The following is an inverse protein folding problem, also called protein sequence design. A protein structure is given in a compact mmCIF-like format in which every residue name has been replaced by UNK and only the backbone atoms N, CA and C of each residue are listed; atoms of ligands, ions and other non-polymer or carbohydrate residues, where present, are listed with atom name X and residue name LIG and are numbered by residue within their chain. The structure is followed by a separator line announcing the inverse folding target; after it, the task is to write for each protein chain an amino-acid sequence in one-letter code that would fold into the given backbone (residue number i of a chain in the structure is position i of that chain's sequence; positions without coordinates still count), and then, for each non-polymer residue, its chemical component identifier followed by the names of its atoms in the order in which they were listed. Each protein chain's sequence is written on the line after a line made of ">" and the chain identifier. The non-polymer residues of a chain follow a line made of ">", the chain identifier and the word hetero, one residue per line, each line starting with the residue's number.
data_IF_367216332124
#
_entry.id   IF_367216332124
#
_cell.length_a   1.000
_cell.length_b   1.000
_cell.length_c   1.000
_cell.angle_alpha   90.00
_cell.angle_beta   90.00
_cell.angle_gamma   90.00
#
_symmetry.space_group_name_H-M   'P 1'
#
loop_
_entity.id
_entity.type
_entity.pdbx_description
1 polymer ?
#
# COMPACT_ATOMS: atom_id res chain seq x y z
N UNK A 1 15.27 1.62 -7.07
CA UNK A 1 14.22 2.33 -7.75
C UNK A 1 14.62 2.95 -9.44
N UNK A 2 14.34 3.65 -10.27
CA UNK A 2 14.38 3.86 -11.11
C UNK A 2 13.42 3.70 -12.30
N UNK A 3 12.51 2.79 -11.94
CA UNK A 3 12.07 2.20 -13.27
C UNK A 3 10.42 2.71 -13.77
N UNK A 4 10.09 4.09 -12.71
CA UNK A 4 9.01 4.98 -12.61
C UNK A 4 8.55 4.72 -13.64
N UNK A 5 9.19 5.39 -15.07
CA UNK A 5 8.52 5.76 -16.41
C UNK A 5 8.23 4.75 -16.88
N UNK A 6 8.82 3.61 -16.70
CA UNK A 6 8.19 2.45 -16.91
C UNK A 6 6.87 1.67 -16.45
N UNK A 7 6.44 1.93 -15.12
CA UNK A 7 5.54 1.82 -14.16
C UNK A 7 4.37 2.83 -14.54
N UNK A 8 4.69 4.11 -14.34
CA UNK A 8 3.28 4.90 -14.21
C UNK A 8 2.25 4.85 -15.73
N UNK A 9 2.97 4.37 -16.64
CA UNK A 9 1.48 4.44 -17.98
C UNK A 9 0.96 3.22 -17.39
N UNK A 10 1.08 2.55 -16.47
CA UNK A 10 0.34 0.70 -16.22
C UNK A 10 -0.49 0.96 -15.05
N UNK A 11 -0.20 2.08 -14.16
CA UNK A 11 -0.86 1.79 -13.02
C UNK A 11 -1.75 2.87 -12.61
N UNK A 12 -3.05 2.47 -11.78
CA UNK A 12 -3.88 3.65 -11.44
C UNK A 12 -3.45 4.42 -10.73
N UNK A 13 -2.54 3.92 -9.62
CA UNK A 13 -2.59 4.20 -7.82
C UNK A 13 -0.77 4.42 -7.78
N UNK A 14 -0.25 5.60 -7.19
CA UNK A 14 1.30 5.75 -6.97
C UNK A 14 1.77 5.49 -5.34
N UNK A 15 2.48 4.57 -4.79
CA UNK A 15 2.69 5.09 -3.23
C UNK A 15 3.74 5.81 -3.47
N UNK A 16 3.87 7.21 -2.76
CA UNK A 16 4.80 7.74 -2.81
C UNK A 16 5.38 8.01 -1.89
N UNK A 17 7.64 7.17 -1.91
CA UNK A 17 8.21 7.05 -0.65
C UNK A 17 8.23 9.00 0.09
N UNK A 18 8.47 9.21 1.47
CA UNK A 18 8.12 10.44 1.95
C UNK A 18 9.40 10.86 2.42
N UNK A 19 10.65 10.20 2.34
CA UNK A 19 11.56 10.47 2.38
C UNK A 19 12.92 9.46 3.82
N UNK A 20 11.64 8.92 4.86
CA UNK A 20 12.14 8.11 6.12
C UNK A 20 12.38 6.56 5.67
N UNK A 21 11.86 6.24 4.68
CA UNK A 21 12.62 5.01 4.49
C UNK A 21 13.10 4.94 2.98
N UNK A 22 12.93 5.78 2.04
CA UNK A 22 13.66 5.94 0.61
C UNK A 22 12.87 7.07 0.25
N UNK A 23 13.40 7.43 -1.20
CA UNK A 23 13.25 8.71 -1.70
C UNK A 23 13.97 9.77 -1.17
N UNK A 24 13.95 10.56 -1.86
CA UNK A 24 14.73 12.37 -1.43
C UNK A 24 13.89 13.11 -2.37
N UNK A 25 13.99 14.54 -1.94
CA UNK A 25 13.06 15.76 -2.82
C UNK A 25 13.15 15.56 -4.23
N UNK A 26 14.43 15.05 -5.01
CA UNK A 26 14.56 15.13 -6.07
C UNK A 26 13.63 14.21 -6.69
N UNK A 27 13.69 12.67 -6.44
CA UNK A 27 12.72 11.12 -6.42
C UNK A 27 11.67 11.97 -5.97
N UNK A 28 10.75 12.31 -5.51
CA UNK A 28 9.43 12.82 -5.29
C UNK A 28 8.82 13.89 -5.92
N UNK A 29 9.97 15.04 -6.44
CA UNK A 29 9.63 15.78 -7.74
C UNK A 29 9.62 14.61 -9.06
N UNK A 30 10.40 14.17 -9.46
CA UNK A 30 10.18 12.93 -10.54
C UNK A 30 8.86 12.30 -10.57
N UNK A 31 8.90 11.83 -9.72
CA UNK A 31 7.82 10.62 -9.47
C UNK A 31 6.10 11.38 -9.43
N UNK A 32 6.59 12.21 -8.74
CA UNK A 32 4.96 13.66 -8.61
C UNK A 32 4.85 13.90 -10.44
N UNK A 33 5.95 14.44 -11.11
CA UNK A 33 5.78 15.14 -12.58
C UNK A 33 5.47 13.81 -13.49
N UNK A 34 5.90 12.50 -13.32
CA UNK A 34 5.10 11.67 -13.97
C UNK A 34 3.61 10.99 -13.65
N UNK A 35 3.09 10.91 -12.46
CA UNK A 35 2.08 11.10 -11.99
C UNK A 35 1.09 11.85 -12.59
N UNK A 36 1.39 12.97 -12.51
CA UNK A 36 0.90 13.80 -13.45
C UNK A 36 0.57 13.95 -14.63
N UNK A 37 1.63 13.75 -15.38
CA UNK A 37 1.43 12.66 -17.04
C UNK A 37 0.89 11.64 -17.27
N UNK A 38 0.60 11.04 -16.22
CA UNK A 38 -0.09 10.21 -16.45
C UNK A 38 -1.65 9.55 -15.87
N UNK A 39 -1.80 10.71 -15.11
CA UNK A 39 -3.23 10.93 -14.49
C UNK A 39 -3.35 9.81 -13.29
N UNK A 40 -1.68 9.52 -12.62
CA UNK A 40 -1.97 8.49 -11.60
C UNK A 40 -2.74 8.94 -10.31
N UNK A 41 -3.50 8.50 -9.61
CA UNK A 41 -3.79 8.65 -8.52
C UNK A 41 -2.24 9.18 -7.31
N UNK A 42 -1.98 9.74 -6.57
CA UNK A 42 -0.94 9.84 -5.67
C UNK A 42 -1.41 9.75 -4.24
N UNK A 43 -0.48 9.05 -3.17
CA UNK A 43 -0.75 8.26 -2.38
C UNK A 43 0.86 8.89 -1.41
N UNK A 44 0.90 9.08 -0.14
CA UNK A 44 1.79 8.93 0.68
C UNK A 44 2.11 7.49 1.56
N UNK A 45 3.42 7.61 1.09
CA UNK A 45 3.89 6.12 1.70
C UNK A 45 5.00 6.57 2.97
N UNK A 46 4.40 6.60 3.74
CA UNK A 46 5.16 7.09 4.86
C UNK A 46 5.97 5.99 5.67
N UNK A 47 6.99 5.93 6.01
CA UNK A 47 7.53 4.73 7.25
C UNK A 47 7.89 4.99 8.64
N UNK A 48 8.27 3.94 9.18
CA UNK A 48 9.22 4.33 10.85
C UNK A 48 10.45 4.96 9.80
N UNK A 49 11.06 5.86 10.65
CA UNK A 49 12.25 6.73 10.34
C UNK A 49 13.54 5.19 10.39
N UNK A 50 13.51 4.41 9.30
CA UNK A 50 14.65 3.11 9.26
C UNK A 50 15.14 3.42 7.87
N UNK A 51 15.73 4.38 7.43
CA UNK A 51 16.37 4.86 6.25
C UNK A 51 17.50 3.40 5.41
N UNK A 52 18.54 3.13 7.00
CA UNK A 52 19.18 1.85 6.84
C UNK A 52 18.59 0.85 6.48
N UNK A 53 17.37 0.20 7.11
CA UNK A 53 16.50 -1.14 7.05
C UNK A 53 15.59 -0.72 6.09
N UNK A 54 15.39 0.05 5.35
CA UNK A 54 14.26 0.53 4.11
C UNK A 54 12.91 0.68 4.82
N UNK A 55 12.88 1.11 6.25
CA UNK A 55 11.10 1.14 6.96
C UNK A 55 10.99 -0.57 6.99
N UNK A 56 11.89 -1.51 7.18
CA UNK A 56 11.31 -2.78 7.34
C UNK A 56 11.65 -3.56 8.81
N UNK A 57 12.21 -2.43 9.76
CA UNK A 57 12.49 -2.70 11.15
C UNK A 57 11.14 -2.34 12.14
N UNK A 58 10.59 -3.41 12.97
CA UNK A 58 9.71 -2.51 13.80
C UNK A 58 10.16 -1.59 14.61
N UNK A 59 9.61 -0.33 15.18
CA UNK A 59 10.35 0.96 15.81
C UNK A 59 9.01 0.94 16.97
N UNK A 60 9.47 0.66 18.18
CA UNK A 60 9.21 0.99 19.38
C UNK A 60 8.39 2.91 19.29
N UNK A 61 7.08 3.11 19.21
CA UNK A 61 7.28 4.81 19.70
C UNK A 61 5.48 5.12 20.48
N UNK A 62 5.91 6.35 20.55
CA UNK A 62 4.40 6.44 21.27
C UNK A 62 3.62 6.90 20.62
N UNK A 63 2.28 6.51 20.61
CA UNK A 63 1.12 7.66 19.90
C UNK A 63 1.66 9.05 19.27
N UNK A 64 1.95 9.44 20.61
CA UNK A 64 2.50 10.94 20.04
C UNK A 64 3.53 11.04 19.01
N UNK A 65 4.82 10.26 19.33
CA UNK A 65 5.50 10.71 18.07
C UNK A 65 5.17 9.76 16.79
N UNK A 66 4.79 8.70 16.57
CA UNK A 66 4.29 8.00 15.76
C UNK A 66 3.00 8.91 14.97
N UNK A 67 2.32 9.75 15.41
CA UNK A 67 1.33 10.63 14.78
C UNK A 67 1.94 11.86 14.26
N UNK A 68 3.14 12.29 15.05
CA UNK A 68 4.08 13.58 14.40
C UNK A 68 4.94 12.99 13.09
N UNK A 69 5.34 11.34 13.19
CA UNK A 69 6.08 10.86 11.99
C UNK A 69 5.45 10.94 11.23
N UNK A 70 3.93 10.52 11.22
CA UNK A 70 3.22 10.34 9.46
C UNK A 70 2.93 12.14 9.65
N UNK A 71 2.68 12.98 10.04
CA UNK A 71 2.28 13.93 9.73
C UNK A 71 3.10 14.82 8.82
N UNK A 72 4.24 14.63 9.70
CA UNK A 72 5.59 15.20 8.89
C UNK A 72 5.62 14.52 7.56
N UNK A 73 5.63 13.29 7.30
CA UNK A 73 5.83 12.74 5.91
C UNK A 73 5.05 13.20 4.83
N UNK A 74 3.16 13.10 5.53
CA UNK A 74 2.35 13.53 4.56
C UNK A 74 2.44 14.55 4.32
N UNK A 75 2.65 15.91 4.83
CA UNK A 75 2.79 16.81 4.86
C UNK A 75 3.95 17.32 3.32
N UNK A 76 5.07 16.36 3.55
CA UNK A 76 6.09 16.88 2.92
C UNK A 76 5.70 16.50 1.70
N UNK A 77 4.85 15.06 1.24
CA UNK A 77 4.60 14.79 -0.12
C UNK A 77 3.48 15.84 -0.40
N UNK A 78 2.40 15.84 -0.12
CA UNK A 78 1.10 16.50 0.24
C UNK A 78 1.69 18.03 -0.79
N UNK A 79 2.82 18.64 0.07
CA UNK A 79 3.51 20.06 -0.64
C UNK A 79 4.13 20.19 -1.63
N UNK A 80 4.81 19.05 -1.70
CA UNK A 80 5.21 18.49 -3.00
C UNK A 80 4.20 18.35 -4.29
N UNK A 81 3.33 17.54 -4.03
CA UNK A 81 1.96 17.40 -4.71
C UNK A 81 1.44 18.83 -5.13
N UNK A 82 1.23 19.57 -4.83
CA UNK A 82 0.24 20.60 -4.49
C UNK A 82 1.12 21.58 -5.44
N UNK A 83 2.47 21.79 -5.35
CA UNK A 83 3.46 22.26 -6.42
C UNK A 83 3.55 21.79 -7.76
N UNK A 84 2.92 20.66 -7.83
CA UNK A 84 2.68 19.53 -9.35
C UNK A 84 2.06 20.08 -9.68
N UNK A 85 0.55 20.81 -8.98
CA UNK A 85 -1.23 20.81 -9.19
C UNK A 85 -1.52 19.56 -9.38
N UNK A 86 -1.27 18.50 -8.42
CA UNK A 86 -1.66 17.21 -8.11
C UNK A 86 -2.35 17.23 -6.51
N UNK A 87 -3.23 16.62 -6.20
CA UNK A 87 -4.16 16.11 -4.84
C UNK A 87 -3.30 15.08 -4.19
N UNK A 88 -2.86 15.27 -3.28
CA UNK A 88 -2.70 13.74 -2.36
C UNK A 88 -4.53 13.43 -2.24
N UNK A 89 -4.43 11.95 -2.10
CA UNK A 89 -5.28 11.17 -2.24
C UNK A 89 -5.61 10.25 -0.92
N UNK A 90 -4.27 9.62 -0.59
CA UNK A 90 -4.38 8.60 -0.02
C UNK A 90 -3.34 8.23 1.31
N UNK A 91 -3.30 7.66 1.77
CA UNK A 91 -1.69 7.20 3.34
C UNK A 91 -1.86 5.62 2.81
N UNK A 92 -0.68 5.00 2.54
CA UNK A 92 -0.21 3.83 2.65
C UNK A 92 0.79 3.35 3.53
N UNK A 93 0.70 3.32 4.51
CA UNK A 93 2.45 3.10 5.62
C UNK A 93 3.10 2.15 4.80
N UNK A 94 4.32 1.92 5.00
CA UNK A 94 5.35 1.58 4.25
C UNK A 94 5.92 0.20 5.57
N UNK A 95 6.42 -0.81 4.94
CA UNK A 95 7.34 -1.61 5.14
C UNK A 95 6.56 -2.43 6.51
N UNK A 96 7.49 -2.28 8.01
CA UNK A 96 7.18 -3.12 9.14
C UNK A 96 6.07 -2.13 9.58
N UNK A 97 5.80 -0.86 9.49
CA UNK A 97 4.68 0.09 9.66
C UNK A 97 3.04 -0.32 9.35
N UNK A 98 2.97 -0.86 8.14
CA UNK A 98 2.13 -1.67 7.78
C UNK A 98 1.55 -3.33 8.28
N UNK A 99 3.17 -3.96 8.66
CA UNK A 99 2.75 -5.02 9.00
C UNK A 99 2.49 -5.05 10.74
N UNK A 100 2.63 -4.31 11.48
CA UNK A 100 3.01 -3.67 12.82
C UNK A 100 1.48 -3.34 12.79
N UNK A 101 0.70 -2.27 11.84
CA UNK A 101 -1.03 -1.89 12.54
C UNK A 101 -1.69 -3.10 11.61
N UNK A 102 -1.60 -3.87 11.28
CA UNK A 102 -2.33 -4.98 10.23
C UNK A 102 -1.91 -6.36 11.37
N UNK A 103 -1.08 -6.36 12.22
CA UNK A 103 -0.62 -7.63 13.71
C UNK A 103 -1.31 -6.83 15.15
N UNK A 104 -1.37 -5.38 15.32
CA UNK A 104 -1.61 -4.97 16.44
C UNK A 104 -2.74 -3.81 16.04
N UNK A 105 -3.74 -3.78 17.06
CA UNK A 105 -4.86 -3.05 16.70
C UNK A 105 -4.98 -1.81 17.57
N UNK A 106 -3.40 -1.57 18.30
CA UNK A 106 -3.62 -0.38 18.96
C UNK A 106 -2.59 0.89 18.00
N UNK A 107 -1.85 0.13 17.22
CA UNK A 107 -0.80 0.75 16.34
C UNK A 107 -1.81 1.56 15.16
N UNK A 108 -2.91 0.06 14.81
CA UNK A 108 -3.69 0.42 13.75
C UNK A 108 -4.52 1.45 14.14
N UNK A 109 -4.88 1.61 15.21
CA UNK A 109 -5.92 2.92 15.72
C UNK A 109 -5.10 4.04 15.91
N UNK A 110 -3.75 4.09 16.11
CA UNK A 110 -2.96 5.61 16.21
C UNK A 110 -3.08 5.92 14.32
N UNK A 111 -3.03 5.10 13.68
CA UNK A 111 -2.56 5.56 12.46
C UNK A 111 -3.87 5.86 11.60
N UNK A 112 -4.96 5.33 12.00
CA UNK A 112 -6.15 5.68 11.38
C UNK A 112 -6.52 7.43 12.20
N UNK A 113 -5.92 7.29 13.40
CA UNK A 113 -6.52 8.84 14.00
C UNK A 113 -5.56 9.58 13.22
N UNK A 114 -4.27 9.16 13.06
CA UNK A 114 -3.17 10.06 12.42
C UNK A 114 -3.76 10.73 10.97
N UNK A 115 -3.98 9.85 10.22
CA UNK A 115 -4.71 10.05 8.87
C UNK A 115 -6.16 10.91 9.07
N UNK A 116 -7.31 10.28 9.97
CA UNK A 116 -8.29 10.86 10.31
C UNK A 116 -7.54 12.78 10.51
N UNK A 117 -6.99 12.82 11.44
CA UNK A 117 -6.99 14.65 11.96
C UNK A 117 -5.89 15.42 11.03
N UNK A 118 -5.67 14.79 9.92
CA UNK A 118 -4.66 15.55 8.54
C UNK A 118 -5.52 16.64 8.34
N UNK A 119 -4.89 17.98 7.71
CA UNK A 119 -5.73 18.80 7.57
C UNK A 119 -7.11 19.17 6.62
N UNK A 120 -6.68 17.78 5.74
CA UNK A 120 -7.56 17.60 4.65
C UNK A 120 -8.03 16.07 4.66
N UNK A 121 -8.66 15.38 4.39
CA UNK A 121 -9.16 14.23 3.90
C UNK A 121 -8.68 13.53 3.13
N UNK A 122 -8.14 12.61 3.90
CA UNK A 122 -7.12 11.80 3.24
C UNK A 122 -8.08 10.14 3.40
N UNK A 123 -7.63 8.89 2.40
CA UNK A 123 -7.92 7.62 2.70
C UNK A 123 -7.06 6.81 3.49
N UNK A 124 -7.12 5.76 3.71
CA UNK A 124 -6.05 5.19 4.22
C UNK A 124 -6.37 3.67 3.79
N UNK A 125 -4.97 3.39 2.62
CA UNK A 125 -5.10 2.22 2.34
C UNK A 125 -4.33 0.93 3.15
N UNK A 126 -5.03 -0.22 3.79
CA UNK A 126 -4.78 -1.27 4.32
C UNK A 126 -5.15 -2.56 4.18
N UNK A 127 -4.77 -3.63 4.22
CA UNK A 127 -4.84 -5.32 4.20
C UNK A 127 -6.41 -5.57 3.87
N UNK A 128 -6.77 -6.00 3.18
CA UNK A 128 -8.01 -6.74 2.63
C UNK A 128 -7.79 -7.94 3.81
N UNK A 129 -8.33 -8.08 4.81
CA UNK A 129 -8.33 -9.76 5.54
C UNK A 129 -9.84 -9.93 6.33
N UNK A 130 -10.32 -11.07 6.78
CA UNK A 130 -11.26 -11.44 7.29
C UNK A 130 -12.10 -10.42 8.09
N UNK A 131 -11.11 -9.57 8.93
CA UNK A 131 -11.60 -8.48 9.81
C UNK A 131 -12.06 -6.94 8.43
N UNK A 132 -12.17 -7.01 7.78
CA UNK A 132 -12.25 -6.04 6.85
C UNK A 132 -13.78 -5.21 7.17
N UNK A 133 -14.49 -5.58 7.48
CA UNK A 133 -16.30 -5.21 8.17
C UNK A 133 -15.38 -4.39 9.17
N UNK A 134 -14.47 -5.18 10.64
CA UNK A 134 -14.97 -4.59 11.62
C UNK A 134 -13.91 -3.19 11.47
N UNK A 135 -12.66 -3.08 10.71
CA UNK A 135 -12.01 -1.92 10.42
C UNK A 135 -12.36 -0.99 9.51
N UNK A 136 -13.58 -1.45 8.84
CA UNK A 136 -14.36 0.23 8.18
C UNK A 136 -15.49 0.21 9.06
N UNK A 137 -16.29 -0.38 10.17
CA UNK A 137 -16.38 0.39 10.97
C UNK A 137 -15.89 1.30 11.89
N UNK A 138 -14.71 1.03 12.89
CA UNK A 138 -13.68 1.75 13.51
C UNK A 138 -13.67 3.07 12.15
N UNK A 139 -13.53 2.75 10.78
CA UNK A 139 -12.81 3.76 10.35
C UNK A 139 -13.76 5.41 10.42
N UNK A 140 -15.11 4.20 9.90
CA UNK A 140 -16.40 5.05 9.92
C UNK A 140 -16.64 6.33 11.26
N UNK A 141 -16.13 5.77 12.23
CA UNK A 141 -16.13 6.64 13.91
C UNK A 141 -14.99 7.98 13.55
N UNK A 142 -14.25 7.87 12.68
CA UNK A 142 -13.10 8.57 12.47
C UNK A 142 -13.83 9.13 11.32
N UNK A 143 -14.71 8.82 10.49
CA UNK A 143 -14.54 9.87 9.05
C UNK A 143 -13.68 9.45 7.66
N UNK A 144 -13.67 8.48 8.36
CA UNK A 144 -11.90 7.85 7.61
C UNK A 144 -12.16 6.64 6.16
N UNK A 145 -12.24 7.57 4.80
CA UNK A 145 -12.88 6.45 3.74
C UNK A 145 -10.82 5.06 3.99
N UNK A 146 -11.73 3.71 4.12
CA UNK A 146 -10.78 2.41 3.63
C UNK A 146 -10.46 2.57 2.03
N UNK A 147 -9.29 2.45 2.17
CA UNK A 147 -9.00 1.22 0.17
C UNK A 147 -8.59 0.28 1.19
N UNK A 148 -9.43 -1.17 0.95
CA UNK A 148 -8.55 -2.64 1.11
C UNK A 148 -7.66 -3.04 -0.20
N UNK A 149 -6.70 -3.41 0.22
CA UNK A 149 -5.69 -3.82 -0.84
C UNK A 149 -5.62 -5.32 -1.23
N UNK A 150 -4.98 -5.51 -1.57
CA UNK A 150 -4.99 -7.36 -2.07
C UNK A 150 -3.75 -6.94 -2.57
N UNK A 151 -2.59 -7.92 -2.45
CA UNK A 151 -1.59 -8.30 -2.86
C UNK A 151 -1.31 -9.59 -4.26
N UNK A 152 -0.83 -9.51 -5.31
CA UNK A 152 -0.89 -9.93 -6.68
C UNK A 152 0.28 -11.14 -5.85
N UNK A 153 1.37 -10.72 -5.31
CA UNK A 153 2.21 -11.33 -5.48
C UNK A 153 2.81 -12.42 -4.48
N UNK A 154 1.87 -12.12 -3.73
CA UNK A 154 1.61 -12.29 -1.90
C UNK A 154 1.50 -13.59 -1.50
N UNK A 155 1.71 -14.73 -0.62
CA UNK A 155 0.98 -15.66 -0.13
C UNK A 155 0.12 -15.57 1.09
N UNK A 156 -0.60 -15.95 1.41
CA UNK A 156 -1.70 -15.79 2.44
C UNK A 156 -1.63 -15.90 3.55
N UNK A 157 -2.03 -16.19 4.74
CA UNK A 157 -2.70 -17.13 5.61
C UNK A 157 -3.84 -17.22 5.88
N UNK A 158 -4.52 -18.52 6.70
CA UNK A 158 -5.76 -18.17 6.70
C UNK A 158 -6.19 -17.21 7.41
N UNK A 159 -5.99 -16.48 8.36
CA UNK A 159 -6.07 -15.46 8.91
C UNK A 159 -6.60 -14.16 7.75
N UNK A 160 -5.99 -14.33 6.54
CA UNK A 160 -5.56 -13.18 5.73
C UNK A 160 -4.83 -12.47 5.95
N UNK A 161 -3.75 -12.41 6.48
CA UNK A 161 -2.43 -11.97 6.29
C UNK A 161 -1.25 -12.79 5.55
N UNK A 162 -0.61 -11.56 5.58
CA UNK A 162 0.88 -12.20 4.14
C UNK A 162 1.80 -12.48 5.20
N UNK A 163 2.18 -13.86 4.16
CA UNK A 163 3.28 -14.94 4.82
C UNK A 163 4.48 -13.93 4.97
N UNK A 164 4.87 -14.05 6.06
CA UNK A 164 6.27 -13.78 6.30
C UNK A 164 7.46 -13.64 5.24
N UNK A 165 8.44 -12.77 4.51
CA UNK A 165 8.98 -12.78 3.61
C UNK A 165 9.58 -13.54 3.98
N UNK A 166 10.64 -13.90 4.97
CA UNK A 166 11.40 -14.97 5.44
C UNK A 166 10.79 -16.71 5.42
N UNK A 167 9.83 -16.71 4.78
CA UNK A 167 9.54 -18.00 4.56
C UNK A 167 9.37 -18.51 3.13
N UNK A 168 9.77 -19.59 2.97
CA UNK A 168 9.97 -20.22 1.38
C UNK A 168 8.30 -20.16 0.67
N UNK A 169 8.12 -19.60 -0.33
CA UNK A 169 7.15 -19.58 -1.07
C UNK A 169 6.09 -18.36 -0.55
N UNK A 170 6.62 -17.53 0.26
CA UNK A 170 5.70 -16.42 0.62
C UNK A 170 5.71 -15.31 -0.28
N UNK A 171 6.60 -15.66 -1.83
CA UNK A 171 6.28 -14.79 -2.77
C UNK A 171 5.81 -15.78 -3.83
N UNK A 172 4.96 -15.43 -4.73
CA UNK A 172 4.69 -15.73 -5.98
C UNK A 172 5.36 -15.94 -7.03
N UNK A 173 5.64 -16.96 -7.78
CA UNK A 173 6.16 -16.54 -8.67
C UNK A 173 5.02 -16.32 -10.24
N UNK A 174 5.81 -15.95 -11.36
CA UNK A 174 4.56 -15.39 -12.13
C UNK A 174 3.56 -16.28 -12.48
N UNK A 175 3.89 -17.49 -12.83
CA UNK A 175 2.06 -18.05 -12.59
C UNK A 175 1.50 -18.69 -11.52
N UNK A 176 2.22 -18.47 -10.40
CA UNK A 176 1.17 -18.74 -9.25
C UNK A 176 0.30 -16.60 -8.85
N UNK A 177 1.16 -15.96 -9.07
CA UNK A 177 0.79 -14.82 -9.17
C UNK A 177 -0.40 -14.56 -10.60
N UNK A 178 -0.59 -15.08 -11.19
CA UNK A 178 -1.33 -14.95 -12.54
C UNK A 178 -2.14 -15.55 -11.97
N UNK A 179 -2.49 -16.88 -11.70
CA UNK A 179 -2.97 -17.67 -10.96
C UNK A 179 -4.68 -16.86 -9.89
N UNK A 180 -3.60 -16.40 -8.75
CA UNK A 180 -4.00 -15.50 -8.04
C UNK A 180 -4.73 -14.44 -8.20
N UNK A 181 -4.01 -13.82 -9.70
CA UNK A 181 -5.04 -12.95 -9.90
C UNK A 181 -6.21 -12.38 -10.38
N UNK A 182 -6.10 -14.30 -11.43
CA UNK A 182 -7.50 -14.57 -12.04
C UNK A 182 -8.50 -14.61 -10.98
N UNK A 183 -7.69 -15.89 -9.75
CA UNK A 183 -8.82 -15.77 -8.95
C UNK A 183 -9.29 -14.75 -8.23
N UNK A 184 -8.85 -13.57 -7.68
CA UNK A 184 -8.92 -12.28 -7.20
C UNK A 184 -10.42 -12.07 -8.20
N UNK A 185 -9.86 -11.68 -9.32
CA UNK A 185 -10.58 -10.95 -10.09
C UNK A 185 -12.08 -11.34 -10.43
N UNK A 186 -11.94 -12.84 -10.52
CA UNK A 186 -13.02 -13.70 -10.86
C UNK A 186 -14.08 -13.97 -9.48
N UNK A 187 -13.43 -14.17 -8.54
CA UNK A 187 -13.81 -14.68 -7.31
C UNK A 187 -14.09 -14.19 -6.17
N UNK A 188 -12.91 -12.72 -6.19
CA UNK A 188 -12.81 -12.29 -4.90
C UNK A 188 -12.09 -12.97 -3.58
N UNK A 189 -11.32 -14.23 -4.27
CA UNK A 189 -10.73 -14.72 -3.05
C UNK A 189 -9.43 -15.02 -3.28
N UNK A 190 -8.58 -15.55 -2.52
CA UNK A 190 -7.35 -16.35 -2.58
C UNK A 190 -7.52 -17.69 -2.25
N UNK A 191 -6.27 -18.08 -2.24
CA UNK A 191 -5.55 -19.54 -1.83
C UNK A 191 -4.88 -19.41 -0.97
N UNK A 192 -5.35 -19.56 0.29
CA UNK A 192 -3.94 -19.47 1.48
C UNK A 192 -3.08 -20.93 1.13
N UNK A 193 -2.12 -20.35 1.93
CA UNK A 193 -0.98 -21.21 2.38
C UNK A 193 -1.16 -22.88 2.82
N UNK A 194 -2.17 -22.98 3.14
CA UNK A 194 -3.23 -24.23 3.65
C UNK A 194 -3.94 -25.13 2.46
N UNK A 195 -3.90 -24.03 1.33
CA UNK A 195 -4.87 -24.33 0.53
C UNK A 195 -6.37 -24.03 0.52
N UNK A 196 -6.92 -23.26 1.85
CA UNK A 196 -8.16 -23.19 2.15
C UNK A 196 -8.44 -21.42 0.64
N UNK A 197 -9.34 -21.64 0.25
CA UNK A 197 -10.37 -20.34 -0.35
C UNK A 197 -10.67 -18.90 0.67
N UNK A 198 -9.87 -18.07 0.67
CA UNK A 198 -10.19 -17.43 1.65
C UNK A 198 -10.93 -15.57 0.91
N UNK A 199 -12.09 -15.59 0.88
CA UNK A 199 -12.93 -14.00 0.44
C UNK A 199 -12.03 -12.97 1.02
N UNK A 200 -11.71 -12.12 0.11
CA UNK A 200 -11.56 -10.67 0.26
C UNK A 200 -11.90 -9.55 -0.17
N UNK A 201 -12.52 -8.48 0.39
CA UNK A 201 -13.31 -7.20 -0.12
C UNK A 201 -12.41 -6.67 -0.17
N UNK A 202 -11.54 -6.69 -1.10
CA UNK A 202 -10.03 -5.63 -2.15
C UNK A 202 -11.11 -4.75 -3.07
N UNK A 203 -10.73 -3.67 -3.15
CA UNK A 203 -10.70 -2.49 -3.98
C UNK A 203 -9.66 -2.14 -4.97
N UNK A 204 -8.35 -2.19 -4.08
CA UNK A 204 -7.09 -1.98 -4.97
C UNK A 204 -6.39 -3.57 -5.12
N UNK A 205 -5.53 -3.51 -6.03
CA UNK A 205 -4.31 -4.60 -6.30
C UNK A 205 -2.73 -4.37 -5.95
N UNK A 206 -1.96 -4.42 -4.87
CA UNK A 206 -0.79 -4.40 -5.08
C UNK A 206 0.16 -4.83 -5.98
N UNK A 207 1.08 -4.32 -6.71
CA UNK A 207 1.84 -5.62 -7.86
C UNK A 207 3.40 -3.96 -7.19
N UNK A 208 4.41 -4.86 -6.79
CA UNK A 208 5.82 -4.38 -6.61
C UNK A 208 6.34 -3.98 -7.93
N UNK A 209 6.72 -3.09 -7.72
CA UNK A 209 7.59 -2.47 -9.52
C UNK A 209 8.75 -2.51 -9.22
N UNK A 210 9.49 -3.17 -8.08
CA UNK A 210 11.17 -3.16 -7.83
C UNK A 210 11.84 -4.29 -9.06
N UNK A 211 10.86 -5.42 -9.36
CA UNK A 211 12.01 -6.22 -10.45
C UNK A 211 10.85 -5.82 -12.29
N UNK A 212 12.14 -6.02 -13.16
CA UNK A 212 11.62 -6.08 -14.22
C UNK A 212 10.78 -6.65 -15.34
N UNK A 213 10.78 -8.08 -14.18
CA UNK A 213 9.66 -9.17 -14.16
C UNK A 213 7.90 -8.62 -13.90
N UNK A 214 8.44 -7.99 -12.62
CA UNK A 214 7.12 -7.44 -12.06
C UNK A 214 6.31 -6.34 -12.97
N UNK A 215 7.25 -5.48 -13.78
CA UNK A 215 6.62 -4.58 -14.86
C UNK A 215 6.12 -5.02 -16.23
N UNK A 216 6.38 -6.37 -16.47
CA UNK A 216 6.05 -6.97 -17.75
C UNK A 216 4.34 -7.41 -17.99
N UNK A 217 4.80 -7.91 -16.12
CA UNK A 217 3.24 -8.21 -15.25
C UNK A 217 2.31 -7.25 -15.36
N UNK A 218 2.76 -6.31 -15.07
CA UNK A 218 1.49 -4.78 -14.39
C UNK A 218 0.93 -4.94 -15.58
N UNK A 219 1.23 -4.82 -17.16
CA UNK A 219 0.46 -4.74 -18.42
C UNK A 219 -1.03 -5.81 -18.17
N UNK A 220 -0.59 -7.15 -17.93
CA UNK A 220 -1.53 -8.14 -17.75
C UNK A 220 -2.38 -8.08 -16.94
N UNK A 221 -2.04 -7.67 -15.59
CA UNK A 221 -2.43 -7.73 -14.54
C UNK A 221 -3.20 -6.99 -14.75
N UNK A 222 -3.33 -5.27 -14.90
CA UNK A 222 -4.30 -4.30 -15.68
C UNK A 222 -5.24 -4.76 -16.73
N UNK A 223 -4.65 -5.37 -17.37
CA UNK A 223 -5.91 -5.89 -18.50
C UNK A 223 -6.70 -7.09 -18.06
N UNK A 224 -6.22 -7.84 -17.05
CA UNK A 224 -7.60 -8.69 -16.36
C UNK A 224 -8.64 -7.79 -15.28
N UNK A 225 -7.94 -6.99 -14.91
CA UNK A 225 -8.72 -6.11 -13.94
C UNK A 225 -9.95 -5.57 -14.22
N UNK A 226 -9.80 -4.98 -16.03
CA UNK A 226 -10.56 -4.07 -16.67
C UNK A 226 -11.62 -4.86 -17.03
N UNK A 227 -11.64 -6.38 -17.18
CA UNK A 227 -12.54 -7.46 -17.61
C UNK A 227 -13.45 -7.66 -16.87
N UNK A 228 -13.36 -6.97 -15.59
CA UNK A 228 -14.12 -7.86 -14.39
C UNK A 228 -15.29 -6.19 -14.09
#
# INVERSE_FOLDING_TARGET
>A
MGLDEQVMPHIDMANIACGFHAGDADVMANTLALAKQHKVMVGAHPSYPDKQGFGRRSMAMSEKELTNCLHYQIAAIDGMAAVHGLTLEYVKPHGALYNDMMSDEQTLNIVMRAVASYAKPLKLMILATNQAAKHKVQAKELELELILEAFADRQYTDEGKLVARSLAGSVHDKPALMAQVKQLVAHGTVTTRSGQQLALNANSLCVHGDNEAGIALIQEIKALCQQA
#
